data_IF_142043813427
#
_entry.id   IF_142043813427
#
_cell.length_a   1.000
_cell.length_b   1.000
_cell.length_c   1.000
_cell.angle_alpha   90.00
_cell.angle_beta   90.00
_cell.angle_gamma   90.00
#
_symmetry.space_group_name_H-M   'P 1'
#
loop_
_entity.id
_entity.type
_entity.pdbx_description
1 polymer ?
#
# COMPACT_ATOMS: atom_id res chain seq x y z
N UNK A 1 27.86 0.28 39.54
CA UNK A 1 26.46 0.41 38.99
C UNK A 1 26.56 0.83 37.40
N UNK A 2 26.61 -0.05 36.53
CA UNK A 2 27.02 0.70 34.85
C UNK A 2 26.17 1.31 34.40
N UNK A 3 26.20 2.38 33.52
CA UNK A 3 25.19 3.32 33.41
C UNK A 3 24.64 2.48 32.23
N UNK A 4 22.85 2.71 31.94
CA UNK A 4 22.28 1.67 31.08
C UNK A 4 22.40 2.66 29.51
N UNK A 5 23.34 2.22 29.05
CA UNK A 5 23.29 2.83 27.93
C UNK A 5 21.78 3.19 27.00
N UNK A 6 20.85 4.52 27.03
CA UNK A 6 20.05 4.77 26.02
C UNK A 6 19.47 3.83 24.84
N UNK A 7 18.97 3.34 24.53
CA UNK A 7 19.09 2.22 22.94
C UNK A 7 18.33 3.13 22.27
N UNK A 8 18.81 4.17 21.11
CA UNK A 8 18.64 5.08 19.96
C UNK A 8 17.86 3.94 18.89
N UNK A 9 16.58 4.45 18.61
CA UNK A 9 15.94 3.76 17.65
C UNK A 9 15.65 4.25 16.73
N UNK A 10 16.33 3.95 15.75
CA UNK A 10 16.75 4.94 14.24
C UNK A 10 14.97 5.06 13.47
N UNK A 11 14.34 6.32 13.29
CA UNK A 11 13.17 6.45 12.34
C UNK A 11 13.25 6.09 11.24
N UNK A 12 14.91 5.51 10.54
CA UNK A 12 15.34 5.68 9.28
C UNK A 12 16.13 4.45 9.11
N UNK A 13 15.97 3.10 8.37
CA UNK A 13 16.71 2.15 7.95
C UNK A 13 16.88 1.76 6.50
N UNK A 14 18.41 1.37 6.14
CA UNK A 14 18.58 0.89 4.97
C UNK A 14 18.35 -0.31 5.05
N UNK A 15 17.28 -1.15 3.98
CA UNK A 15 17.42 -2.27 3.56
C UNK A 15 18.83 -3.27 3.07
N UNK A 16 19.02 -4.43 3.30
CA UNK A 16 20.22 -5.39 2.72
C UNK A 16 20.15 -6.23 1.94
N UNK A 17 20.80 -6.75 1.05
CA UNK A 17 20.07 -8.10 0.75
C UNK A 17 20.25 -9.64 1.57
N UNK A 18 19.02 -9.81 2.25
CA UNK A 18 18.90 -11.06 2.49
C UNK A 18 18.15 -10.42 3.82
N UNK A 19 17.89 -8.97 4.18
CA UNK A 19 17.26 -8.22 5.00
C UNK A 19 16.28 -7.27 4.65
N UNK A 20 15.24 -7.27 4.28
CA UNK A 20 14.57 -6.30 3.18
C UNK A 20 13.94 -5.20 4.58
N UNK A 21 14.30 -5.65 5.97
CA UNK A 21 13.72 -4.65 7.10
C UNK A 21 15.23 -3.87 7.37
N UNK A 22 16.05 -3.88 6.77
CA UNK A 22 17.61 -3.43 7.17
C UNK A 22 17.84 -4.20 8.62
N UNK A 23 17.43 -5.35 9.17
CA UNK A 23 17.33 -5.83 10.71
C UNK A 23 16.74 -7.29 10.57
N UNK A 24 17.14 -7.26 11.44
CA UNK A 24 16.41 -8.83 11.52
C UNK A 24 14.52 -8.81 11.74
N UNK A 25 14.08 -10.07 11.53
CA UNK A 25 12.02 -10.12 11.79
C UNK A 25 12.13 -9.95 13.42
N UNK A 26 12.62 -10.63 14.29
CA UNK A 26 13.31 -10.39 15.18
C UNK A 26 13.58 -9.35 16.19
N UNK A 27 14.20 -8.07 15.53
CA UNK A 27 14.37 -6.90 16.04
C UNK A 27 13.26 -6.15 15.95
N UNK A 28 12.84 -6.15 14.67
CA UNK A 28 11.98 -5.15 13.93
C UNK A 28 10.05 -5.67 14.87
N UNK A 29 10.41 -6.43 15.63
CA UNK A 29 8.92 -7.42 16.27
C UNK A 29 9.27 -6.72 17.52
N UNK A 30 10.33 -6.60 17.93
CA UNK A 30 10.96 -6.67 19.11
C UNK A 30 10.53 -4.65 19.63
N UNK A 31 11.37 -4.24 18.12
CA UNK A 31 11.73 -2.23 18.71
C UNK A 31 10.52 -1.64 17.69
N UNK A 32 10.04 -2.12 17.20
CA UNK A 32 9.19 -1.43 16.03
C UNK A 32 7.87 -1.82 15.83
N UNK A 33 7.35 -2.91 15.43
CA UNK A 33 6.00 -3.24 15.17
C UNK A 33 5.35 -2.72 16.42
N UNK A 34 3.94 -2.52 16.14
CA UNK A 34 2.96 -1.65 16.83
C UNK A 34 3.68 -1.07 18.06
N UNK A 35 4.70 -0.47 18.14
CA UNK A 35 5.31 0.21 18.91
C UNK A 35 5.45 2.10 18.17
N UNK A 36 6.12 1.99 16.66
CA UNK A 36 7.12 3.43 16.59
C UNK A 36 6.82 2.98 14.77
N UNK A 37 7.04 4.00 14.07
CA UNK A 37 7.13 4.37 12.17
C UNK A 37 8.58 4.03 12.15
N UNK A 38 8.81 3.49 11.02
CA UNK A 38 9.87 3.26 10.48
C UNK A 38 9.75 3.14 9.25
N UNK A 39 10.85 4.15 8.60
CA UNK A 39 10.97 4.33 6.73
C UNK A 39 12.24 3.20 6.45
N UNK A 40 12.18 2.20 5.53
CA UNK A 40 12.61 1.34 5.35
C UNK A 40 13.28 1.60 3.88
N UNK A 41 14.23 2.17 3.53
CA UNK A 41 14.92 2.01 2.21
C UNK A 41 15.06 1.28 1.20
N UNK A 42 14.89 0.98 0.52
CA UNK A 42 15.03 0.23 -1.06
C UNK A 42 15.07 -1.39 -0.57
N UNK A 43 13.28 -1.34 0.34
CA UNK A 43 13.09 -2.82 1.01
C UNK A 43 13.04 -3.58 -0.34
N UNK A 44 12.13 -3.62 -1.51
CA UNK A 44 12.25 -4.28 -2.29
C UNK A 44 13.05 -3.59 -3.79
N UNK A 45 14.63 -4.03 -3.68
CA UNK A 45 15.35 -3.62 -4.94
C UNK A 45 14.85 -3.94 -6.10
N UNK A 46 14.73 -3.02 -7.04
CA UNK A 46 14.28 -3.08 -8.15
C UNK A 46 12.44 -3.61 -8.40
N UNK A 47 11.74 -2.81 -7.90
CA UNK A 47 10.07 -3.33 -7.46
C UNK A 47 9.55 -3.06 -8.92
N UNK A 48 9.56 -3.95 -9.73
CA UNK A 48 8.05 -3.58 -10.81
C UNK A 48 7.30 -3.60 -10.04
N UNK A 49 5.83 -2.76 -10.65
CA UNK A 49 4.84 -3.54 -10.36
C UNK A 49 4.08 -3.97 -10.87
N UNK A 50 2.91 -5.32 -10.11
CA UNK A 50 2.55 -6.42 -10.73
C UNK A 50 1.43 -6.24 -11.46
N UNK A 51 0.57 -5.11 -11.22
CA UNK A 51 -0.94 -4.11 -11.70
C UNK A 51 -0.51 -2.98 -12.32
N UNK A 52 -0.78 -2.66 -13.64
CA UNK A 52 -1.00 -1.82 -14.69
C UNK A 52 -2.26 -0.54 -14.10
N UNK A 53 -2.53 0.52 -14.37
CA UNK A 53 -3.59 1.07 -14.45
C UNK A 53 -4.46 0.63 -14.98
N UNK A 54 -4.44 0.43 -16.00
CA UNK A 54 -5.74 -0.19 -16.93
C UNK A 54 -6.08 -1.37 -16.30
N UNK A 55 -5.02 -2.52 -15.75
CA UNK A 55 -5.69 -3.67 -15.14
C UNK A 55 -6.26 -3.20 -13.48
N UNK A 56 -6.19 -2.37 -12.81
CA UNK A 56 -6.80 -2.24 -12.03
C UNK A 56 -7.65 -1.15 -12.08
N UNK A 57 -8.31 -0.76 -13.00
CA UNK A 57 -9.38 -0.35 -13.23
C UNK A 57 -10.47 -1.20 -14.40
N UNK A 58 -9.57 -1.88 -14.98
CA UNK A 58 -10.56 -3.32 -15.19
C UNK A 58 -10.94 -4.15 -14.37
N UNK A 59 -10.29 -4.55 -13.21
CA UNK A 59 -10.94 -5.02 -11.55
C UNK A 59 -11.54 -4.25 -11.38
N UNK A 60 -11.72 -2.81 -10.78
CA UNK A 60 -12.87 -2.20 -10.09
C UNK A 60 -13.66 -2.18 -10.71
N UNK A 61 -14.26 -2.59 -12.22
CA UNK A 61 -15.27 -3.14 -12.76
C UNK A 61 -15.93 -4.33 -12.53
N UNK A 62 -15.13 -5.28 -12.27
CA UNK A 62 -15.27 -6.76 -11.68
C UNK A 62 -16.45 -6.92 -10.85
N UNK A 63 -17.81 -8.04 -10.99
CA UNK A 63 -18.70 -7.95 -9.90
C UNK A 63 -17.92 -8.41 -8.73
N UNK A 64 -18.50 -7.97 -7.08
CA UNK A 64 -17.87 -8.43 -6.21
C UNK A 64 -16.29 -8.30 -5.92
N UNK A 65 -16.03 -6.92 -6.76
CA UNK A 65 -14.70 -5.90 -6.62
C UNK A 65 -15.00 -5.49 -5.58
N UNK A 66 -14.43 -4.80 -4.50
CA UNK A 66 -14.34 -3.58 -3.19
C UNK A 66 -13.74 -2.50 -3.68
N UNK A 67 -13.81 -1.84 -4.66
CA UNK A 67 -13.40 -0.45 -5.29
C UNK A 67 -13.90 0.56 -4.82
N UNK A 68 -13.75 1.84 -4.90
CA UNK A 68 -13.39 3.21 -4.39
C UNK A 68 -12.83 4.05 -5.13
N UNK A 69 -13.82 5.13 -5.79
CA UNK A 69 -13.20 6.42 -6.21
C UNK A 69 -13.11 7.74 -5.43
N UNK A 70 -11.80 7.84 -5.13
CA UNK A 70 -11.95 9.31 -3.88
C UNK A 70 -11.65 10.88 -4.98
N UNK A 71 -12.47 11.46 -4.81
CA UNK A 71 -12.11 12.95 -6.00
C UNK A 71 -12.24 13.91 -5.06
N UNK A 72 -11.16 15.08 -4.58
CA UNK A 72 -11.31 16.47 -4.06
C UNK A 72 -10.95 17.20 -5.26
N UNK A 73 -12.20 17.98 -5.39
CA UNK A 73 -12.46 19.62 -5.99
C UNK A 73 -11.55 20.57 -4.92
N UNK A 74 -10.80 21.23 -5.65
CA UNK A 74 -9.56 22.29 -4.97
C UNK A 74 -10.34 23.24 -4.83
N UNK A 75 -11.10 23.79 -6.35
CA UNK A 75 -11.99 24.92 -6.00
C UNK A 75 -13.07 25.43 -4.73
N UNK A 76 -13.69 23.87 -4.37
CA UNK A 76 -14.92 23.99 -3.43
C UNK A 76 -14.60 23.64 -2.12
N UNK A 77 -13.13 23.09 -2.08
CA UNK A 77 -12.83 22.02 -0.80
C UNK A 77 -13.93 20.71 -0.64
N UNK A 78 -14.28 20.38 -1.62
CA UNK A 78 -15.38 19.31 -1.42
C UNK A 78 -14.76 17.78 -2.03
N UNK A 79 -15.15 17.41 -0.99
CA UNK A 79 -14.62 15.99 -1.28
C UNK A 79 -16.14 14.93 -1.61
N UNK A 80 -15.39 14.07 -2.49
CA UNK A 80 -16.54 12.97 -2.85
C UNK A 80 -15.82 11.12 -3.05
N UNK A 81 -17.26 10.46 -2.73
CA UNK A 81 -16.26 9.12 -3.09
C UNK A 81 -17.42 8.24 -3.37
N UNK A 82 -17.43 7.47 -4.35
CA UNK A 82 -17.87 6.93 -4.95
C UNK A 82 -17.53 5.20 -5.07
N UNK A 83 -18.56 3.97 -4.95
CA UNK A 83 -18.50 2.95 -4.70
C UNK A 83 -18.83 2.31 -5.85
N UNK A 84 -18.11 0.75 -5.79
CA UNK A 84 -17.73 0.26 -7.38
C UNK A 84 -19.02 -0.91 -7.04
N UNK A 85 -19.05 -1.63 -7.74
CA UNK A 85 -18.19 -1.96 -8.97
C UNK A 85 -18.61 -0.88 -10.21
N UNK A 86 -17.48 -0.33 -10.38
CA UNK A 86 -17.78 0.74 -11.76
C UNK A 86 -18.33 -0.29 -13.26
N UNK A 87 -18.59 0.93 -14.24
CA UNK A 87 -18.49 0.44 -15.50
C UNK A 87 -17.05 1.20 -16.29
N UNK A 88 -17.11 0.26 -17.32
CA UNK A 88 -15.75 0.17 -18.30
C UNK A 88 -15.91 2.01 -18.75
N UNK A 89 -16.77 2.30 -18.91
CA UNK A 89 -17.08 3.63 -19.37
C UNK A 89 -17.15 5.07 -18.22
N UNK A 90 -16.87 4.37 -16.78
CA UNK A 90 -16.33 6.14 -16.17
C UNK A 90 -15.25 6.15 -15.84
N UNK A 91 -14.31 5.28 -16.77
CA UNK A 91 -13.16 5.74 -16.18
C UNK A 91 -12.40 6.15 -17.68
N UNK A 92 -13.03 6.46 -18.75
CA UNK A 92 -12.72 7.76 -20.37
C UNK A 92 -13.12 8.60 -20.04
N UNK A 93 -12.19 9.55 -19.39
CA UNK A 93 -12.60 11.29 -19.43
C UNK A 93 -12.82 11.23 -17.97
N UNK A 94 -12.19 10.61 -16.91
CA UNK A 94 -11.58 11.50 -15.89
C UNK A 94 -10.49 12.13 -15.68
N UNK A 95 -10.33 13.14 -15.07
CA UNK A 95 -9.46 14.14 -15.14
C UNK A 95 -8.34 13.50 -15.07
N UNK A 96 -7.36 14.27 -15.46
CA UNK A 96 -5.86 13.51 -14.98
C UNK A 96 -4.78 14.25 -13.57
N UNK A 97 -6.36 14.73 -12.64
CA UNK A 97 -5.43 15.09 -11.56
C UNK A 97 -6.85 14.97 -10.41
N UNK A 98 -6.35 15.20 -8.91
CA UNK A 98 -7.30 15.23 -7.37
C UNK A 98 -8.11 14.11 -7.50
N UNK A 99 -7.94 12.76 -8.38
CA UNK A 99 -8.69 11.71 -7.58
C UNK A 99 -7.53 10.45 -7.36
N UNK A 100 -8.18 9.45 -6.80
CA UNK A 100 -7.62 7.97 -6.26
C UNK A 100 -8.62 7.32 -6.35
N UNK A 101 -8.54 6.02 -7.38
CA UNK A 101 -8.90 4.85 -7.36
C UNK A 101 -8.09 3.48 -6.23
N UNK A 102 -9.01 3.32 -5.45
CA UNK A 102 -8.31 2.20 -4.71
C UNK A 102 -9.31 1.16 -4.99
N UNK A 103 -8.80 -0.10 -5.04
CA UNK A 103 -9.22 -1.81 -5.10
C UNK A 103 -8.29 -2.25 -3.95
N UNK A 104 -9.68 -2.80 -3.17
CA UNK A 104 -9.19 -3.97 -1.90
C UNK A 104 -8.89 -5.35 -2.25
N UNK A 105 -8.53 -6.11 -1.78
CA UNK A 105 -8.03 -7.74 -1.96
C UNK A 105 -7.51 -7.91 -3.00
N UNK A 106 -6.60 -7.11 -3.53
CA UNK A 106 -5.99 -7.70 -4.82
C UNK A 106 -5.32 -9.08 -5.34
N UNK A 107 -4.80 -9.36 -3.79
CA UNK A 107 -4.34 -10.42 -3.49
C UNK A 107 -4.77 -11.57 -3.79
N UNK A 108 -6.16 -11.88 -3.88
CA UNK A 108 -6.92 -12.42 -4.23
C UNK A 108 -7.45 -12.58 -5.87
N UNK A 109 -6.97 -11.50 -6.57
CA UNK A 109 -7.65 -11.37 -8.05
C UNK A 109 -6.07 -11.83 -8.94
N UNK A 110 -5.15 -11.45 -8.25
CA UNK A 110 -3.58 -11.28 -8.69
C UNK A 110 -2.28 -12.10 -8.18
N UNK A 111 -2.20 -13.54 -8.62
CA UNK A 111 -1.06 -14.16 -8.14
C UNK A 111 0.51 -13.29 -7.77
N UNK A 112 0.43 -12.45 -8.66
CA UNK A 112 1.67 -11.66 -8.63
C UNK A 112 1.73 -10.60 -7.33
N UNK A 113 0.50 -10.19 -7.08
CA UNK A 113 0.57 -9.32 -5.89
C UNK A 113 0.55 -10.15 -5.05
N UNK A 114 -0.22 -11.43 -4.89
CA UNK A 114 -0.61 -12.18 -3.99
C UNK A 114 1.12 -12.76 -3.20
N UNK A 115 2.01 -12.75 -4.25
CA UNK A 115 3.79 -13.23 -3.53
C UNK A 115 4.49 -12.14 -2.77
N UNK A 116 3.69 -10.82 -3.18
CA UNK A 116 4.35 -9.69 -1.91
C UNK A 116 3.87 -10.45 -1.24
N UNK A 117 2.54 -10.51 -0.11
CA UNK A 117 3.09 -10.93 1.03
C UNK A 117 3.54 -12.26 1.16
N UNK A 118 4.64 -12.50 0.93
CA UNK A 118 5.56 -13.46 1.32
C UNK A 118 6.51 -13.25 1.86
N UNK A 119 6.76 -11.20 1.61
CA UNK A 119 8.06 -10.58 2.20
C UNK A 119 7.57 -10.25 3.75
N UNK A 120 6.44 -11.09 4.03
CA UNK A 120 5.83 -10.75 5.61
C UNK A 120 5.50 -12.07 6.02
N UNK A 121 6.14 -13.14 5.61
CA UNK A 121 5.83 -14.20 6.33
C UNK A 121 6.48 -14.37 8.30
N UNK A 122 7.14 -13.54 8.33
CA UNK A 122 7.71 -13.51 9.66
C UNK A 122 6.67 -12.65 10.68
N UNK A 123 5.43 -12.59 9.96
CA UNK A 123 4.18 -12.55 10.83
C UNK A 123 3.32 -13.59 10.71
N UNK A 124 2.04 -13.82 11.94
CA UNK A 124 1.34 -15.05 11.67
C UNK A 124 0.29 -14.46 10.50
N UNK A 125 -0.25 -15.75 10.28
CA UNK A 125 -0.73 -15.65 8.18
C UNK A 125 -1.97 -14.94 9.28
N UNK A 126 -2.76 -15.08 10.39
CA UNK A 126 -4.10 -14.76 10.92
C UNK A 126 -4.01 -13.30 11.10
N UNK A 127 -3.05 -12.36 10.86
CA UNK A 127 -2.82 -11.24 11.41
C UNK A 127 -2.09 -10.28 9.98
N UNK A 128 -1.92 -10.63 8.60
CA UNK A 128 -2.34 -10.36 7.79
C UNK A 128 -3.67 -10.31 6.83
N UNK A 129 -3.72 -9.40 6.54
CA UNK A 129 -5.57 -9.07 5.83
C UNK A 129 -5.31 -9.25 4.43
N UNK A 130 -5.13 -8.26 3.53
CA UNK A 130 -5.32 -8.25 2.54
C UNK A 130 -4.09 -7.20 1.62
N UNK A 131 -4.15 -7.02 0.38
CA UNK A 131 -3.33 -6.09 -0.46
C UNK A 131 -4.18 -5.04 -0.86
N UNK A 132 -4.56 -3.60 -0.73
CA UNK A 132 -5.25 -2.80 -1.27
C UNK A 132 -4.18 -2.27 -2.56
N UNK A 133 -4.87 -2.11 -3.40
CA UNK A 133 -4.14 -0.94 -4.65
C UNK A 133 -4.47 -0.13 -4.58
N UNK A 134 -3.86 1.35 -4.33
CA UNK A 134 -4.06 2.75 -5.32
C UNK A 134 -3.28 3.56 -6.27
N UNK A 135 -4.30 4.00 -7.38
CA UNK A 135 -3.89 4.31 -8.15
C UNK A 135 -4.54 5.70 -8.31
N UNK A 136 -3.38 7.05 -7.64
CA UNK A 136 -3.55 8.39 -7.75
C UNK A 136 -3.48 8.82 -9.42
N UNK A 137 -4.17 9.90 -9.85
CA UNK A 137 -3.72 10.54 -10.66
C UNK A 137 -3.03 12.06 -9.82
N UNK A 138 -2.54 13.03 -10.55
CA UNK A 138 -1.78 13.54 -10.00
C UNK A 138 -2.59 14.80 -8.74
N UNK A 139 -1.75 14.67 -7.81
CA UNK A 139 -2.45 15.02 -6.56
C UNK A 139 -3.46 14.78 -6.18
N UNK A 140 -3.95 13.21 -6.83
CA UNK A 140 -4.83 12.47 -5.74
C UNK A 140 -4.27 12.14 -4.17
N UNK A 141 -4.95 12.28 -3.47
CA UNK A 141 -5.28 11.79 -2.26
C UNK A 141 -6.19 11.22 -1.92
N UNK A 142 -6.47 10.54 -0.20
CA UNK A 142 -7.85 10.19 0.50
C UNK A 142 -7.79 10.67 1.59
N UNK A 143 -7.02 12.32 2.08
CA UNK A 143 -7.28 13.20 2.77
C UNK A 143 -5.64 13.57 3.60
#
# INVERSE_FOLDING_TARGET
>A
MAARKQKTYPIEVQAKPGLPLGMSPATFLRDYWQKRPLLIRAAFPDFETPVMPEDLAGLACEEGALARIVSHDRATDGWTLRTGPFQEEDFPGMPDHDWTLLVQDVDKWDPEVRALTSYFNFLPRWRMDDVMISFAATGGSVG
#
